data_IF_575092789376
#
_entry.id   IF_575092789376
#
_cell.length_a   1.000
_cell.length_b   1.000
_cell.length_c   1.000
_cell.angle_alpha   90.00
_cell.angle_beta   90.00
_cell.angle_gamma   90.00
#
_symmetry.space_group_name_H-M   'P 1'
#
loop_
_entity.id
_entity.type
_entity.pdbx_description
1 polymer ?
#
# COMPACT_ATOMS: atom_id res chain seq x y z
N UNK A 1 32.75 -33.13 -9.32
CA UNK A 1 31.51 -31.84 -8.70
C UNK A 1 32.68 -30.27 -8.94
N UNK A 2 31.48 -29.43 -9.13
CA UNK A 2 31.91 -28.18 -8.94
C UNK A 2 32.24 -27.97 -7.51
N UNK A 3 32.90 -27.05 -7.53
CA UNK A 3 33.11 -26.08 -5.74
C UNK A 3 32.48 -24.71 -6.20
N UNK A 4 31.68 -24.51 -5.89
CA UNK A 4 30.66 -23.31 -5.70
C UNK A 4 31.00 -22.49 -4.39
N UNK A 5 30.88 -21.38 -4.83
CA UNK A 5 31.04 -19.62 -3.96
C UNK A 5 29.75 -19.34 -4.09
N UNK A 6 29.53 -18.32 -3.39
CA UNK A 6 28.51 -17.13 -3.33
C UNK A 6 28.61 -16.04 -3.57
N UNK A 7 28.37 -15.82 -5.44
CA UNK A 7 28.36 -14.67 -5.90
C UNK A 7 28.15 -13.12 -5.10
N UNK A 8 28.43 -12.11 -5.82
CA UNK A 8 28.53 -10.74 -5.47
C UNK A 8 27.31 -10.57 -4.92
N UNK A 9 26.03 -10.91 -5.40
CA UNK A 9 24.67 -10.74 -5.75
C UNK A 9 23.99 -11.67 -4.71
N UNK A 10 24.94 -12.70 -4.17
CA UNK A 10 24.19 -13.76 -3.41
C UNK A 10 23.65 -14.85 -4.48
N UNK A 11 24.19 -15.04 -5.67
CA UNK A 11 23.52 -16.28 -6.33
C UNK A 11 24.30 -16.89 -6.26
N UNK A 12 24.34 -18.54 -6.47
CA UNK A 12 25.37 -19.15 -6.19
C UNK A 12 25.91 -19.08 -8.01
N UNK A 13 27.09 -19.09 -8.44
CA UNK A 13 28.05 -18.73 -9.62
C UNK A 13 27.78 -19.67 -10.56
N UNK A 14 27.07 -19.28 -11.34
CA UNK A 14 27.04 -20.43 -12.62
C UNK A 14 28.55 -20.84 -12.80
N UNK A 15 27.87 -22.17 -13.30
CA UNK A 15 29.35 -22.47 -14.13
C UNK A 15 30.30 -22.22 -15.18
N UNK A 16 31.38 -21.86 -14.89
CA UNK A 16 31.88 -21.38 -15.87
C UNK A 16 33.30 -22.12 -16.36
N UNK A 17 33.28 -22.93 -17.56
CA UNK A 17 34.18 -24.00 -18.04
C UNK A 17 35.47 -23.51 -18.24
N UNK A 18 36.10 -22.25 -18.18
CA UNK A 18 37.27 -21.87 -18.17
C UNK A 18 37.78 -21.60 -16.74
N UNK A 19 37.13 -21.26 -16.00
CA UNK A 19 37.56 -21.15 -14.55
C UNK A 19 37.09 -22.08 -13.01
N UNK A 20 36.56 -22.77 -13.31
CA UNK A 20 36.17 -24.04 -12.24
C UNK A 20 36.36 -24.94 -12.65
N UNK A 21 37.17 -25.60 -11.55
CA UNK A 21 37.52 -27.17 -11.40
C UNK A 21 36.87 -28.30 -10.92
N UNK A 22 36.68 -29.10 -11.75
CA UNK A 22 35.90 -30.46 -11.45
C UNK A 22 36.82 -31.20 -10.24
N UNK A 23 36.06 -31.92 -9.71
CA UNK A 23 37.09 -32.58 -8.42
C UNK A 23 36.04 -33.54 -7.59
N UNK A 24 36.56 -35.00 -8.28
CA UNK A 24 36.33 -36.17 -8.26
C UNK A 24 36.43 -36.67 -6.42
N UNK A 25 37.48 -36.11 -5.95
CA UNK A 25 37.97 -36.42 -4.54
C UNK A 25 37.49 -35.90 -3.34
N UNK A 26 36.45 -34.79 -3.49
CA UNK A 26 35.55 -34.32 -2.49
C UNK A 26 34.87 -35.32 -1.00
N UNK A 27 34.95 -35.50 -0.24
CA UNK A 27 34.52 -36.08 0.78
C UNK A 27 32.74 -35.54 1.03
N UNK A 28 31.82 -36.92 1.09
CA UNK A 28 30.57 -36.54 1.21
C UNK A 28 29.94 -35.56 2.01
N UNK A 29 31.06 -35.63 2.97
CA UNK A 29 30.07 -34.46 3.90
C UNK A 29 30.05 -33.04 3.32
N UNK A 30 30.75 -32.18 2.24
CA UNK A 30 30.84 -31.14 1.89
C UNK A 30 29.90 -30.99 0.81
N UNK A 31 29.60 -32.16 -0.16
CA UNK A 31 28.34 -32.49 -1.18
C UNK A 31 27.31 -31.64 -0.86
N UNK A 32 26.50 -30.45 -1.78
CA UNK A 32 25.75 -29.87 -1.39
C UNK A 32 24.38 -30.61 -1.71
N UNK A 33 23.23 -30.45 -0.91
CA UNK A 33 22.16 -30.66 -1.47
C UNK A 33 21.38 -29.84 -1.91
N UNK A 34 20.14 -30.00 -2.86
CA UNK A 34 18.77 -28.85 -2.80
C UNK A 34 18.17 -28.80 -1.51
N UNK A 35 18.01 -27.43 -1.50
CA UNK A 35 17.84 -26.96 0.06
C UNK A 35 18.52 -26.05 0.93
N UNK A 36 19.88 -26.74 0.54
CA UNK A 36 20.95 -26.07 1.31
C UNK A 36 21.03 -24.60 1.33
N UNK A 37 21.51 -24.08 2.59
CA UNK A 37 21.31 -22.35 2.70
C UNK A 37 23.44 -22.46 2.57
N UNK A 38 23.97 -21.37 1.62
CA UNK A 38 25.34 -21.00 1.70
C UNK A 38 25.50 -19.64 2.26
N UNK A 39 25.93 -19.55 3.11
CA UNK A 39 26.79 -18.18 3.69
C UNK A 39 27.95 -17.73 3.70
N UNK A 40 28.58 -16.68 2.97
CA UNK A 40 29.59 -16.48 3.38
C UNK A 40 30.25 -16.15 4.67
N UNK A 41 31.82 -16.74 5.02
CA UNK A 41 32.42 -16.64 5.90
C UNK A 41 32.90 -15.26 5.97
N UNK A 42 33.19 -14.71 4.75
CA UNK A 42 33.93 -13.61 4.65
C UNK A 42 33.02 -12.34 4.17
N UNK A 43 32.79 -11.46 5.15
CA UNK A 43 32.05 -10.02 4.88
C UNK A 43 33.19 -9.12 4.80
N UNK A 44 32.03 -8.55 3.17
CA UNK A 44 32.25 -7.31 2.47
C UNK A 44 31.59 -6.18 2.02
N UNK A 45 30.94 -5.69 3.67
CA UNK A 45 29.49 -4.60 3.34
C UNK A 45 28.39 -6.13 4.23
N UNK A 46 27.76 -5.95 3.31
CA UNK A 46 26.55 -7.19 3.70
C UNK A 46 26.86 -8.68 3.69
N UNK A 47 26.78 -9.26 4.44
CA UNK A 47 26.72 -11.03 3.94
C UNK A 47 25.99 -11.63 3.28
N UNK A 48 26.78 -12.41 2.61
CA UNK A 48 26.22 -13.33 1.43
C UNK A 48 25.64 -14.31 1.29
N UNK A 49 24.61 -14.31 1.23
CA UNK A 49 23.63 -15.84 1.33
C UNK A 49 22.71 -16.35 0.01
N UNK A 50 23.00 -17.58 -0.23
CA UNK A 50 22.34 -18.11 -1.21
C UNK A 50 21.53 -19.52 -1.04
N UNK A 51 20.44 -19.71 -2.04
CA UNK A 51 19.88 -20.87 -1.62
C UNK A 51 20.62 -22.00 -2.91
N UNK A 52 21.04 -23.47 -2.82
CA UNK A 52 21.46 -24.57 -3.49
C UNK A 52 19.70 -25.51 -4.47
N UNK A 53 19.61 -24.84 -5.90
CA UNK A 53 18.74 -25.92 -6.15
C UNK A 53 19.07 -26.70 -6.31
N UNK A 54 18.57 -27.25 -7.38
CA UNK A 54 18.45 -28.95 -8.84
C UNK A 54 19.38 -28.87 -9.74
N UNK A 55 19.45 -27.13 -10.18
CA UNK A 55 19.93 -26.99 -11.26
C UNK A 55 21.38 -26.65 -10.74
N UNK A 56 21.96 -26.30 -9.65
CA UNK A 56 23.04 -26.28 -9.22
C UNK A 56 23.96 -27.85 -8.76
N UNK A 57 23.56 -28.74 -8.37
CA UNK A 57 23.90 -29.77 -8.68
C UNK A 57 24.63 -30.62 -9.40
N UNK A 58 25.72 -31.37 -9.89
CA UNK A 58 26.00 -31.50 -8.16
C UNK A 58 27.65 -30.87 -7.82
N UNK A 59 27.17 -30.64 -6.76
CA UNK A 59 28.52 -29.33 -6.34
C UNK A 59 28.59 -29.72 -4.89
N UNK A 60 30.06 -28.90 -4.36
CA UNK A 60 30.01 -28.94 -3.27
C UNK A 60 30.89 -27.96 -2.54
N UNK A 61 30.79 -27.06 -1.42
CA UNK A 61 31.18 -25.85 -1.08
C UNK A 61 32.64 -25.67 -0.70
N UNK A 62 32.58 -24.55 -1.17
CA UNK A 62 34.16 -23.93 -1.07
C UNK A 62 34.57 -23.82 0.59
N UNK A 63 35.59 -23.61 0.76
CA UNK A 63 36.33 -23.45 2.19
C UNK A 63 35.59 -22.45 2.94
N UNK A 64 35.70 -21.35 1.89
CA UNK A 64 34.93 -19.88 2.58
C UNK A 64 33.46 -19.76 3.02
N UNK A 65 32.81 -20.71 2.49
CA UNK A 65 31.28 -20.73 2.82
C UNK A 65 30.92 -21.83 3.80
N UNK A 66 29.87 -21.26 4.96
CA UNK A 66 29.18 -21.93 5.76
C UNK A 66 27.91 -22.95 5.19
N UNK A 67 27.78 -24.21 5.02
CA UNK A 67 26.85 -24.94 4.72
C UNK A 67 25.35 -24.56 6.19
N UNK A 68 24.38 -24.43 5.88
CA UNK A 68 23.38 -24.76 6.26
C UNK A 68 22.37 -25.29 6.29
N UNK A 69 22.12 -26.44 6.37
CA UNK A 69 21.55 -27.37 6.10
C UNK A 69 19.88 -27.49 6.92
N UNK A 70 18.75 -27.45 6.19
CA UNK A 70 17.68 -27.47 7.27
C UNK A 70 17.97 -28.99 7.52
N UNK A 71 16.71 -29.15 8.50
CA UNK A 71 16.70 -30.98 8.90
C UNK A 71 15.31 -30.96 8.61
N UNK A 72 14.74 -30.08 8.43
CA UNK A 72 13.20 -30.46 7.31
C UNK A 72 13.17 -29.38 6.01
N UNK A 73 12.70 -30.00 5.01
CA UNK A 73 12.51 -29.10 3.61
C UNK A 73 11.68 -27.84 4.74
N UNK A 74 12.00 -26.89 4.25
CA UNK A 74 11.17 -25.33 4.19
C UNK A 74 10.34 -25.09 3.67
N UNK A 75 9.17 -24.25 3.54
CA UNK A 75 8.31 -23.61 2.82
C UNK A 75 9.23 -22.94 1.64
N UNK A 76 9.40 -22.19 1.10
CA UNK A 76 10.01 -21.81 -0.29
C UNK A 76 9.70 -20.22 0.67
N UNK A 77 8.61 -19.43 1.31
CA UNK A 77 8.20 -18.33 1.90
C UNK A 77 9.48 -18.36 2.73
N UNK A 78 9.53 -19.01 3.91
CA UNK A 78 10.21 -19.02 5.45
C UNK A 78 12.05 -19.07 4.83
N UNK A 79 12.48 -19.83 3.72
CA UNK A 79 13.36 -19.92 3.08
C UNK A 79 13.53 -18.35 2.80
N UNK A 80 13.05 -17.78 1.76
CA UNK A 80 13.01 -16.22 1.62
C UNK A 80 13.63 -15.64 2.48
N UNK A 81 12.66 -15.71 4.14
CA UNK A 81 12.65 -14.47 4.60
C UNK A 81 13.89 -15.12 5.09
N UNK A 82 14.76 -16.37 5.64
CA UNK A 82 15.74 -16.94 6.20
C UNK A 82 16.87 -15.97 5.63
N UNK A 83 17.19 -16.29 4.12
CA UNK A 83 18.18 -15.59 3.56
C UNK A 83 18.17 -13.92 3.21
N UNK A 84 16.99 -13.98 3.35
CA UNK A 84 17.28 -12.22 3.55
C UNK A 84 17.58 -11.75 5.10
N UNK A 85 17.25 -12.51 6.39
CA UNK A 85 18.06 -12.05 7.11
C UNK A 85 19.17 -12.50 7.36
N UNK A 86 19.69 -13.58 6.63
CA UNK A 86 21.13 -13.74 6.79
C UNK A 86 22.07 -12.93 5.89
N UNK A 87 21.43 -12.03 4.84
CA UNK A 87 22.14 -11.08 4.31
C UNK A 87 21.96 -9.83 5.09
N UNK A 88 21.20 -9.52 6.43
CA UNK A 88 20.92 -8.38 6.72
C UNK A 88 22.61 -7.91 7.79
N UNK A 89 22.02 -6.35 7.84
CA UNK A 89 23.26 -5.58 8.92
C UNK A 89 23.10 -6.59 10.34
N UNK A 90 22.43 -7.20 10.96
CA UNK A 90 22.32 -7.81 12.40
C UNK A 90 23.29 -9.14 11.64
N UNK A 91 23.68 -9.51 11.00
CA UNK A 91 24.21 -10.63 10.67
C UNK A 91 25.95 -9.91 10.02
N UNK A 92 25.64 -9.02 9.69
CA UNK A 92 26.73 -8.43 9.18
C UNK A 92 27.65 -7.96 10.27
N UNK A 93 26.87 -7.67 11.85
CA UNK A 93 27.36 -6.82 13.42
C UNK A 93 27.97 -8.34 13.54
N UNK A 94 27.92 -9.79 13.40
CA UNK A 94 28.56 -10.88 13.81
C UNK A 94 30.28 -10.86 13.64
N UNK A 95 30.35 -9.92 12.32
CA UNK A 95 31.93 -9.99 11.84
C UNK A 95 33.25 -9.65 12.58
N UNK A 96 33.93 -9.83 12.74
CA UNK A 96 35.00 -10.01 13.06
C UNK A 96 36.57 -9.22 12.80
N UNK A 97 37.40 -8.25 12.84
CA UNK A 97 38.11 -8.28 12.25
C UNK A 97 38.28 -6.59 11.02
N UNK A 98 39.19 -6.29 11.00
CA UNK A 98 39.16 -5.12 9.72
C UNK A 98 38.53 -5.26 8.79
N UNK A 99 38.46 -4.32 7.93
CA UNK A 99 37.77 -3.31 6.60
C UNK A 99 38.67 -4.46 5.33
N UNK A 100 37.66 -5.71 4.78
CA UNK A 100 38.26 -6.27 3.83
C UNK A 100 39.05 -7.69 4.38
N UNK A 101 39.11 -7.88 5.64
CA UNK A 101 38.99 -9.15 6.11
C UNK A 101 38.18 -9.45 7.79
N UNK A 102 37.36 -8.67 7.32
CA UNK A 102 36.22 -9.33 8.30
C UNK A 102 35.18 -10.47 7.87
N UNK A 103 35.15 -11.48 9.09
CA UNK A 103 34.78 -13.07 9.08
C UNK A 103 34.03 -13.28 9.68
N UNK A 104 32.77 -13.83 9.85
CA UNK A 104 32.12 -14.63 10.65
C UNK A 104 32.04 -16.11 11.48
N UNK A 105 32.27 -16.07 12.56
CA UNK A 105 32.96 -17.75 12.87
C UNK A 105 31.47 -18.57 13.21
N UNK A 106 31.80 -19.46 13.00
CA UNK A 106 30.52 -20.40 13.02
C UNK A 106 30.40 -20.66 14.99
N UNK A 107 30.96 -20.56 15.91
CA UNK A 107 30.59 -19.77 17.02
C UNK A 107 29.46 -18.86 17.36
N UNK A 108 29.45 -17.76 16.63
CA UNK A 108 28.84 -17.05 15.92
C UNK A 108 27.24 -17.13 15.56
N UNK A 109 27.34 -18.01 14.57
CA UNK A 109 26.22 -18.49 14.21
C UNK A 109 25.21 -19.37 15.31
N UNK A 110 25.81 -20.24 15.68
CA UNK A 110 25.26 -21.04 16.49
C UNK A 110 23.77 -20.40 17.45
N UNK A 111 24.19 -19.51 18.26
CA UNK A 111 22.96 -19.09 18.55
C UNK A 111 22.14 -18.32 18.31
N UNK A 112 22.77 -18.13 16.94
CA UNK A 112 21.55 -16.76 16.51
C UNK A 112 20.34 -17.31 16.19
N UNK A 113 19.54 -16.72 16.41
CA UNK A 113 18.00 -17.42 16.41
C UNK A 113 17.37 -16.37 15.32
N UNK A 114 16.39 -17.84 14.18
CA UNK A 114 15.83 -17.28 12.81
C UNK A 114 14.99 -17.16 12.72
N UNK A 115 14.13 -16.30 11.74
CA UNK A 115 12.91 -15.24 11.98
C UNK A 115 12.16 -16.34 11.73
N UNK A 116 11.09 -16.39 12.39
CA UNK A 116 10.01 -17.86 12.74
C UNK A 116 8.78 -17.13 11.69
N UNK A 117 8.54 -18.09 10.85
CA UNK A 117 7.86 -18.13 9.27
C UNK A 117 6.81 -17.15 9.76
N UNK A 118 6.50 -16.46 8.80
CA UNK A 118 5.54 -15.09 8.48
C UNK A 118 5.77 -14.82 6.66
N UNK A 119 4.54 -15.23 6.57
CA UNK A 119 3.73 -15.37 5.23
C UNK A 119 4.18 -13.91 4.21
N UNK A 120 3.25 -13.08 4.95
CA UNK A 120 3.07 -11.59 5.25
C UNK A 120 4.36 -10.52 4.98
N UNK A 121 5.22 -11.11 5.36
CA UNK A 121 6.66 -10.13 5.27
C UNK A 121 7.54 -10.50 4.28
N UNK A 122 7.14 -12.22 3.81
CA UNK A 122 8.12 -12.95 2.76
C UNK A 122 7.65 -12.42 1.43
N UNK A 123 6.42 -11.76 1.36
CA UNK A 123 5.62 -11.60 0.44
C UNK A 123 5.93 -10.32 -0.17
N UNK A 124 6.00 -9.47 0.82
CA UNK A 124 6.56 -7.96 0.91
C UNK A 124 8.14 -7.61 0.56
N UNK A 125 9.10 -8.65 0.77
CA UNK A 125 10.34 -9.04 0.99
C UNK A 125 10.42 -9.18 -0.79
N UNK A 126 9.56 -9.90 -1.49
CA UNK A 126 9.87 -10.78 -2.58
C UNK A 126 9.47 -9.59 -3.70
N UNK A 127 8.19 -8.48 -3.42
CA UNK A 127 7.97 -7.31 -4.17
C UNK A 127 9.01 -6.45 -3.96
N UNK A 128 9.71 -6.05 -3.32
CA UNK A 128 10.61 -5.32 -3.17
C UNK A 128 11.39 -6.12 -4.10
N UNK A 129 11.75 -6.89 -3.83
CA UNK A 129 13.36 -7.76 -4.42
C UNK A 129 13.29 -7.95 -6.02
N UNK A 130 11.69 -7.96 -6.23
CA UNK A 130 11.07 -7.76 -7.75
C UNK A 130 11.25 -6.57 -8.57
N UNK A 131 10.43 -5.14 -7.77
CA UNK A 131 10.64 -4.10 -8.11
C UNK A 131 12.22 -4.06 -8.16
N UNK A 132 12.80 -3.75 -7.23
CA UNK A 132 14.78 -3.38 -7.60
C UNK A 132 15.40 -4.61 -8.70
N UNK A 133 14.85 -5.40 -8.53
CA UNK A 133 15.14 -6.00 -10.14
C UNK A 133 14.86 -5.70 -11.19
N UNK A 134 13.61 -5.51 -11.44
CA UNK A 134 13.30 -4.48 -12.32
C UNK A 134 14.16 -2.86 -13.04
N UNK A 135 14.07 -2.42 -11.96
CA UNK A 135 14.63 -0.88 -11.48
C UNK A 135 16.34 -1.62 -12.35
N UNK A 136 17.23 -2.34 -11.70
CA UNK A 136 18.12 -2.89 -11.88
C UNK A 136 18.27 -3.32 -13.52
N UNK A 137 17.45 -4.01 -14.14
CA UNK A 137 17.11 -4.44 -15.84
C UNK A 137 17.21 -3.02 -16.32
N UNK A 138 15.85 -1.67 -15.97
CA UNK A 138 16.20 -0.52 -16.76
C UNK A 138 16.93 0.19 -16.69
N UNK A 139 18.32 0.30 -15.78
CA UNK A 139 19.30 0.77 -15.27
C UNK A 139 20.52 -0.08 -16.51
N UNK A 140 20.28 -1.35 -16.55
CA UNK A 140 21.45 -2.23 -17.26
C UNK A 140 20.97 -1.53 -18.92
N UNK A 141 19.84 -1.67 -19.02
CA UNK A 141 18.99 -1.21 -20.40
C UNK A 141 19.78 0.01 -20.84
N UNK A 142 19.21 0.96 -20.09
CA UNK A 142 19.67 2.37 -20.19
C UNK A 142 21.75 2.52 -20.93
N UNK A 143 22.47 1.28 -19.97
CA UNK A 143 23.40 1.53 -19.56
C UNK A 143 24.19 0.76 -21.02
N UNK A 144 23.31 -0.06 -21.49
CA UNK A 144 23.38 -0.62 -22.92
C UNK A 144 23.61 -0.19 -23.87
N UNK A 145 22.07 0.64 -23.85
CA UNK A 145 21.99 1.37 -25.15
C UNK A 145 23.04 3.06 -25.00
N UNK A 146 23.36 3.10 -24.59
CA UNK A 146 24.54 4.18 -24.03
C UNK A 146 25.87 3.65 -24.34
N UNK A 147 26.15 2.18 -24.46
CA UNK A 147 26.85 2.25 -24.75
C UNK A 147 27.34 1.53 -25.99
N UNK A 148 26.00 1.24 -26.86
CA UNK A 148 25.64 0.57 -27.96
C UNK A 148 25.96 1.84 -29.25
N UNK A 149 26.06 3.33 -29.02
CA UNK A 149 26.56 4.62 -29.34
C UNK A 149 27.90 4.24 -30.22
N UNK A 150 29.09 4.02 -29.07
CA UNK A 150 30.13 3.37 -29.71
C UNK A 150 30.51 2.41 -30.47
N UNK A 151 30.11 1.04 -30.52
CA UNK A 151 30.06 -0.05 -30.91
C UNK A 151 29.68 -0.57 -32.32
N UNK A 152 28.92 0.54 -32.90
CA UNK A 152 28.21 0.27 -34.06
C UNK A 152 29.10 1.46 -35.21
N UNK A 153 29.55 0.69 -36.14
CA UNK A 153 30.20 1.42 -37.57
C UNK A 153 28.90 2.37 -38.39
N UNK A 154 28.02 2.69 -37.37
CA UNK A 154 26.77 3.59 -38.13
C UNK A 154 27.26 4.97 -38.10
N UNK A 155 26.42 5.56 -38.94
CA UNK A 155 26.51 6.91 -38.62
C UNK A 155 26.61 7.68 -37.74
N UNK A 156 27.19 8.99 -37.42
CA UNK A 156 26.82 9.85 -35.77
C UNK A 156 25.40 9.86 -35.73
N UNK A 157 24.71 10.08 -36.97
CA UNK A 157 23.16 10.72 -37.44
C UNK A 157 22.39 9.50 -37.41
N UNK A 158 22.62 7.90 -37.82
CA UNK A 158 21.79 6.98 -37.03
C UNK A 158 21.94 6.30 -36.18
N UNK A 159 23.31 6.98 -35.36
CA UNK A 159 23.49 6.16 -33.62
C UNK A 159 22.50 6.97 -33.31
N UNK A 160 22.75 8.70 -33.34
CA UNK A 160 21.86 9.40 -32.35
C UNK A 160 20.21 9.30 -32.41
N UNK A 161 19.57 8.89 -33.88
CA UNK A 161 18.29 8.64 -34.21
C UNK A 161 17.95 7.41 -33.34
N UNK A 162 18.80 6.51 -33.45
CA UNK A 162 18.69 4.73 -32.46
C UNK A 162 18.30 4.96 -30.96
N UNK A 163 19.23 6.21 -30.12
CA UNK A 163 19.47 6.40 -29.11
C UNK A 163 18.48 7.25 -28.64
N UNK A 164 17.49 7.69 -29.30
CA UNK A 164 16.94 9.05 -29.00
C UNK A 164 15.36 8.47 -29.19
N UNK A 165 14.94 7.17 -30.37
CA UNK A 165 14.10 6.14 -30.29
C UNK A 165 14.33 5.00 -28.86
N UNK A 166 15.23 4.22 -28.84
CA UNK A 166 15.23 3.08 -27.94
C UNK A 166 15.51 4.14 -26.32
N UNK A 167 15.63 5.25 -26.36
CA UNK A 167 15.75 5.73 -25.02
C UNK A 167 14.68 6.36 -24.49
N UNK A 168 13.40 7.26 -25.55
CA UNK A 168 12.21 7.16 -25.09
C UNK A 168 11.34 6.44 -23.98
N UNK A 169 11.51 4.83 -24.25
CA UNK A 169 10.68 4.35 -23.06
C UNK A 169 11.12 4.57 -21.76
N UNK A 170 12.48 4.49 -21.63
CA UNK A 170 13.77 4.78 -20.46
C UNK A 170 13.20 5.76 -19.84
N UNK A 171 13.13 7.08 -20.75
CA UNK A 171 12.77 8.20 -19.73
C UNK A 171 11.45 8.65 -19.76
N UNK A 172 10.27 7.89 -20.24
CA UNK A 172 8.94 7.71 -20.08
C UNK A 172 8.93 6.77 -18.66
N UNK A 173 9.74 5.73 -18.64
CA UNK A 173 9.70 4.94 -17.34
C UNK A 173 10.25 5.46 -15.72
N UNK A 174 11.25 6.17 -16.45
CA UNK A 174 11.52 7.50 -14.74
C UNK A 174 10.59 8.29 -14.68
N UNK A 175 10.37 8.93 -15.85
CA UNK A 175 9.24 10.43 -15.93
C UNK A 175 8.35 9.79 -14.71
N UNK A 176 7.73 8.74 -15.42
CA UNK A 176 6.37 7.83 -14.25
C UNK A 176 6.76 7.38 -12.92
N UNK A 177 7.83 7.21 -13.13
CA UNK A 177 7.93 6.40 -12.18
C UNK A 177 8.63 7.54 -10.65
N UNK A 178 9.09 8.84 -11.11
CA UNK A 178 9.41 9.70 -10.86
C UNK A 178 7.93 10.65 -10.32
N UNK A 179 7.36 10.67 -10.91
CA UNK A 179 5.83 11.20 -10.65
C UNK A 179 5.05 10.49 -9.37
N UNK A 180 5.37 9.11 -9.21
CA UNK A 180 4.94 8.80 -7.88
C UNK A 180 6.31 9.33 -6.64
N UNK A 181 6.91 10.08 -6.98
CA UNK A 181 7.49 10.95 -5.60
C UNK A 181 6.89 12.55 -5.38
N UNK A 182 5.72 12.69 -6.75
CA UNK A 182 5.03 13.67 -6.21
C UNK A 182 3.61 12.99 -5.07
N UNK A 183 3.57 13.86 -4.16
CA UNK A 183 2.26 13.35 -2.97
C UNK A 183 0.67 13.85 -3.96
N UNK A 184 1.14 14.57 -4.85
CA UNK A 184 -0.70 15.64 -5.25
C UNK A 184 -0.70 14.43 -6.90
N UNK A 185 0.46 14.07 -7.77
CA UNK A 185 -0.24 12.83 -8.50
C UNK A 185 -0.27 11.91 -7.99
N UNK A 186 0.20 11.18 -6.43
CA UNK A 186 -0.24 9.99 -6.23
C UNK A 186 -1.06 10.07 -5.52
N UNK A 187 -1.57 11.36 -4.86
CA UNK A 187 -3.22 11.27 -4.65
C UNK A 187 -4.78 11.30 -5.72
N UNK A 188 -4.09 12.05 -6.67
CA UNK A 188 -4.76 11.82 -7.88
C UNK A 188 -4.83 10.84 -8.99
N UNK A 189 -4.03 9.90 -8.40
CA UNK A 189 -3.94 8.48 -9.71
C UNK A 189 -3.89 7.34 -8.16
N UNK A 190 -4.06 7.37 -7.15
CA UNK A 190 -4.15 6.26 -6.40
C UNK A 190 -5.11 6.51 -5.18
N UNK A 191 -5.31 7.44 -5.02
CA UNK A 191 -6.12 7.50 -3.97
C UNK A 191 -7.39 7.21 -4.29
N UNK A 192 -8.58 6.87 -3.23
CA UNK A 192 -10.14 6.54 -3.46
C UNK A 192 -10.47 7.42 -4.21
N UNK A 193 -11.55 7.20 -5.21
CA UNK A 193 -12.29 8.44 -5.63
C UNK A 193 -12.69 9.23 -4.86
N UNK A 194 -13.88 9.76 -4.15
CA UNK A 194 -14.17 10.68 -3.26
C UNK A 194 -12.88 11.21 -2.53
N UNK A 195 -12.14 10.96 -1.99
CA UNK A 195 -10.78 11.45 -1.11
C UNK A 195 -9.77 12.19 -2.50
N UNK A 196 -9.70 11.88 -3.58
CA UNK A 196 -8.84 11.92 -4.54
C UNK A 196 -9.56 13.39 -4.82
N UNK A 197 -10.87 13.44 -5.87
CA UNK A 197 -11.52 14.54 -6.43
C UNK A 197 -11.42 16.14 -5.67
N UNK A 198 -11.74 14.94 -4.21
CA UNK A 198 -11.89 16.58 -2.94
C UNK A 198 -10.61 17.17 -2.86
N UNK A 199 -9.22 16.64 -2.96
CA UNK A 199 -7.97 16.77 -2.87
C UNK A 199 -7.71 17.78 -4.08
N UNK A 200 -7.96 17.38 -4.98
CA UNK A 200 -7.87 18.25 -6.67
C UNK A 200 -8.47 19.36 -6.56
N UNK A 201 -9.87 19.30 -5.89
CA UNK A 201 -10.27 20.44 -6.28
C UNK A 201 -9.98 21.89 -5.18
N UNK A 202 -9.32 21.71 -4.27
CA UNK A 202 -9.03 22.29 -2.94
C UNK A 202 -7.71 22.73 -3.77
N UNK A 203 -6.22 21.81 -4.62
CA UNK A 203 -5.13 22.23 -5.45
C UNK A 203 -5.81 23.04 -6.23
N UNK A 204 -6.23 22.95 -7.28
CA UNK A 204 -7.09 23.40 -8.04
C UNK A 204 -7.79 24.79 -7.96
N UNK A 205 -8.16 24.66 -6.93
CA UNK A 205 -8.73 26.33 -6.33
C UNK A 205 -7.46 27.18 -5.78
N UNK A 206 -6.89 26.62 -5.39
CA UNK A 206 -5.24 27.34 -5.14
C UNK A 206 -4.41 27.46 -5.95
N UNK A 207 -4.42 27.21 -6.70
CA UNK A 207 -3.90 27.52 -8.02
C UNK A 207 -4.62 28.68 -8.83
N UNK A 208 -5.34 28.92 -8.53
CA UNK A 208 -6.36 30.08 -8.89
C UNK A 208 -6.63 31.30 -8.48
N UNK A 209 -5.83 31.63 -7.01
CA UNK A 209 -5.52 32.62 -6.27
C UNK A 209 -6.66 33.05 -5.50
N UNK A 210 -8.19 32.33 -6.14
CA UNK A 210 -9.25 33.03 -5.37
C UNK A 210 -9.15 32.30 -3.78
N UNK A 211 -8.83 33.01 -2.65
CA UNK A 211 -8.29 32.60 -1.35
C UNK A 211 -9.56 32.28 -0.35
N UNK A 212 -10.82 32.51 -0.65
CA UNK A 212 -11.51 31.84 -0.09
C UNK A 212 -12.45 30.69 0.01
N UNK A 213 -12.27 30.45 -1.64
CA UNK A 213 -12.89 29.17 -2.10
C UNK A 213 -12.07 28.15 -1.92
N UNK A 214 -10.74 28.52 -2.21
CA UNK A 214 -9.58 27.76 -1.88
C UNK A 214 -9.40 27.12 -0.31
N UNK A 215 -9.66 28.52 0.62
CA UNK A 215 -9.72 28.04 2.29
C UNK A 215 -10.62 26.76 2.42
N UNK A 216 -12.09 27.12 1.42
CA UNK A 216 -13.31 26.43 1.68
C UNK A 216 -12.94 24.44 1.28
N UNK A 217 -12.37 24.38 0.13
CA UNK A 217 -12.04 23.19 -0.75
C UNK A 217 -11.14 22.74 0.73
N UNK A 218 -10.03 23.32 1.09
CA UNK A 218 -9.39 22.22 2.00
C UNK A 218 -10.01 21.87 3.20
N UNK A 219 -10.99 22.92 3.68
CA UNK A 219 -12.05 22.13 5.30
C UNK A 219 -12.47 21.43 4.62
N UNK A 220 -13.21 21.08 2.89
CA UNK A 220 -14.22 20.24 2.98
C UNK A 220 -13.31 18.73 2.56
N UNK A 221 -12.33 19.30 1.80
CA UNK A 221 -11.16 17.87 1.86
C UNK A 221 -10.97 17.24 2.59
N UNK A 222 -10.40 17.85 4.07
CA UNK A 222 -10.22 17.48 5.06
C UNK A 222 -11.36 16.72 5.66
N UNK A 223 -12.82 17.71 5.59
CA UNK A 223 -13.79 16.64 5.75
C UNK A 223 -14.45 15.32 5.65
N UNK A 224 -13.95 15.29 4.31
CA UNK A 224 -14.37 14.13 3.01
C UNK A 224 -13.16 13.31 3.21
N UNK A 225 -12.26 13.25 3.84
CA UNK A 225 -10.89 12.59 4.05
C UNK A 225 -10.94 11.75 5.33
N UNK A 226 -11.32 12.56 6.66
CA UNK A 226 -11.75 11.72 7.75
C UNK A 226 -13.05 11.05 7.44
N UNK A 227 -14.34 11.46 6.80
CA UNK A 227 -15.39 10.92 6.60
C UNK A 227 -15.05 9.69 5.46
N UNK A 228 -14.93 9.46 4.90
CA UNK A 228 -13.92 8.50 3.96
C UNK A 228 -13.47 7.52 5.32
N UNK A 229 -12.22 7.68 5.58
CA UNK A 229 -11.63 6.71 6.54
C UNK A 229 -12.61 6.37 7.84
N UNK A 230 -13.42 7.03 8.58
CA UNK A 230 -14.21 7.01 9.76
C UNK A 230 -15.56 5.58 9.22
N UNK A 231 -15.55 6.08 7.60
CA UNK A 231 -16.98 5.05 7.07
C UNK A 231 -16.55 3.60 6.94
N UNK A 232 -14.81 3.75 6.68
CA UNK A 232 -14.20 2.41 6.10
C UNK A 232 -14.25 1.87 7.50
N UNK A 233 -13.47 2.94 8.45
CA UNK A 233 -13.15 1.98 9.58
C UNK A 233 -14.23 1.38 10.34
N UNK A 234 -15.63 1.73 10.07
CA UNK A 234 -17.05 1.48 10.75
C UNK A 234 -17.24 0.18 10.18
N UNK A 235 -16.83 -0.02 8.82
CA UNK A 235 -17.53 -1.17 8.03
C UNK A 235 -16.11 -2.27 8.27
N UNK A 236 -14.68 -1.92 8.51
CA UNK A 236 -14.19 -3.46 9.17
C UNK A 236 -13.99 -3.67 10.45
N UNK A 237 -14.29 -2.71 11.32
CA UNK A 237 -14.85 -2.88 12.50
C UNK A 237 -16.31 -4.14 12.76
N UNK A 238 -17.44 -3.51 11.97
CA UNK A 238 -17.83 -4.47 11.60
C UNK A 238 -17.43 -6.05 11.18
N UNK A 239 -17.41 -5.84 10.01
CA UNK A 239 -16.46 -7.00 9.78
C UNK A 239 -15.71 -8.13 10.39
N UNK A 240 -14.97 -7.51 11.67
CA UNK A 240 -14.23 -7.94 12.58
C UNK A 240 -14.60 -7.86 13.70
N UNK A 241 -16.39 -8.01 13.67
CA UNK A 241 -16.82 -8.04 14.78
C UNK A 241 -16.61 -7.55 15.83
N UNK A 242 -15.86 -6.32 15.90
CA UNK A 242 -15.14 -4.88 17.04
C UNK A 242 -16.46 -4.19 17.34
N UNK A 243 -17.23 -3.88 18.38
CA UNK A 243 -17.94 -2.91 19.01
C UNK A 243 -17.17 -1.83 19.29
N UNK A 244 -18.23 -0.96 18.43
CA UNK A 244 -17.63 0.56 18.33
C UNK A 244 -18.40 1.42 19.77
N UNK A 245 -18.48 2.32 20.39
CA UNK A 245 -19.05 3.24 20.97
C UNK A 245 -19.96 4.29 19.99
N UNK A 246 -18.85 4.83 19.36
CA UNK A 246 -19.02 6.34 18.59
C UNK A 246 -19.39 5.60 17.39
N UNK A 247 -19.87 4.04 17.31
CA UNK A 247 -21.20 4.04 15.90
C UNK A 247 -22.14 4.24 16.21
N UNK A 248 -22.71 3.63 18.07
CA UNK A 248 -23.57 3.72 18.42
C UNK A 248 -24.30 5.47 18.75
N UNK A 249 -23.77 6.43 18.61
CA UNK A 249 -23.28 7.43 18.73
C UNK A 249 -23.85 8.07 17.10
N UNK A 250 -23.51 7.35 16.15
CA UNK A 250 -23.58 7.87 14.96
C UNK A 250 -25.37 6.80 14.71
N UNK A 251 -25.43 6.15 14.95
CA UNK A 251 -26.66 5.66 14.83
C UNK A 251 -28.03 6.34 15.20
N UNK A 252 -27.46 6.94 17.02
CA UNK A 252 -28.59 7.63 17.60
C UNK A 252 -28.65 9.01 16.63
N UNK A 253 -27.59 9.65 16.27
CA UNK A 253 -28.19 10.89 15.12
C UNK A 253 -28.69 10.33 13.77
N UNK A 254 -28.29 9.26 13.06
CA UNK A 254 -29.18 9.12 12.07
C UNK A 254 -30.65 8.57 12.51
N UNK A 255 -30.76 8.28 14.04
CA UNK A 255 -32.37 7.63 14.38
C UNK A 255 -33.31 8.88 14.76
N UNK A 256 -32.31 9.90 15.24
CA UNK A 256 -33.18 10.94 16.26
C UNK A 256 -33.10 12.23 15.20
N UNK A 257 -33.80 13.42 16.15
CA UNK A 257 -34.16 14.39 14.70
C UNK A 257 -32.97 15.60 14.84
N UNK A 258 -31.62 15.16 15.75
CA UNK A 258 -30.28 15.83 15.83
C UNK A 258 -29.10 15.82 14.85
N UNK A 259 -29.55 16.23 13.59
CA UNK A 259 -29.06 16.13 12.90
C UNK A 259 -28.37 15.21 11.70
N UNK A 260 -27.55 15.09 10.83
CA UNK A 260 -26.55 13.70 10.92
C UNK A 260 -24.97 14.26 10.79
N UNK A 261 -24.35 13.27 10.35
CA UNK A 261 -23.07 13.33 11.12
C UNK A 261 -22.30 14.52 10.67
N UNK A 262 -21.35 14.96 11.35
CA UNK A 262 -20.16 15.66 10.86
C UNK A 262 -18.69 15.21 11.30
N UNK A 263 -18.01 15.93 11.59
CA UNK A 263 -16.80 16.25 11.49
C UNK A 263 -16.49 15.60 12.66
N UNK A 264 -17.21 15.84 14.09
CA UNK A 264 -17.47 15.55 15.35
C UNK A 264 -17.54 13.96 15.28
N UNK A 265 -18.29 13.32 14.72
CA UNK A 265 -18.43 12.00 14.86
C UNK A 265 -17.06 11.00 14.01
N UNK A 266 -16.86 11.70 13.46
CA UNK A 266 -15.89 10.90 12.20
C UNK A 266 -14.91 10.87 12.66
N UNK A 267 -14.32 12.12 14.02
CA UNK A 267 -13.48 12.11 14.85
C UNK A 267 -13.46 11.27 15.60
N UNK A 268 -14.57 11.13 16.10
CA UNK A 268 -14.81 10.13 17.73
C UNK A 268 -14.28 8.48 16.80
N UNK A 269 -15.19 7.87 15.90
CA UNK A 269 -14.75 6.74 15.24
C UNK A 269 -13.40 6.45 15.25
N UNK A 270 -12.96 7.66 14.22
CA UNK A 270 -10.98 7.28 14.23
C UNK A 270 -10.68 7.02 15.36
N UNK A 271 -10.56 7.89 16.77
CA UNK A 271 -10.16 7.94 18.19
C UNK A 271 -10.03 6.52 18.45
N UNK A 272 -11.47 6.30 18.44
CA UNK A 272 -11.62 4.96 19.37
C UNK A 272 -11.33 3.58 18.77
N UNK A 273 -11.15 3.40 17.64
CA UNK A 273 -10.49 2.83 16.50
C UNK A 273 -8.77 2.69 16.62
N UNK A 274 -8.42 4.10 17.01
CA UNK A 274 -6.94 4.29 17.45
C UNK A 274 -6.44 3.92 18.74
N UNK A 275 -7.51 3.42 19.80
CA UNK A 275 -7.43 2.46 21.01
C UNK A 275 -6.92 1.15 20.34
N UNK A 276 -5.44 0.99 21.21
CA UNK A 276 -4.86 -0.56 21.21
C UNK A 276 -5.80 -1.72 21.14
N UNK A 277 -6.72 -1.66 22.24
CA UNK A 277 -7.54 -2.56 22.62
C UNK A 277 -8.16 -3.15 21.54
N UNK A 278 -9.15 -2.17 21.23
CA UNK A 278 -9.93 -2.31 19.64
C UNK A 278 -9.28 -3.28 18.25
N UNK A 279 -7.53 -3.35 18.36
CA UNK A 279 -6.89 -3.73 17.62
C UNK A 279 -6.33 -5.16 18.10
N UNK A 280 -6.29 -5.61 19.26
CA UNK A 280 -5.80 -6.77 19.91
C UNK A 280 -6.51 -8.33 18.88
N UNK A 281 -5.63 -8.73 18.63
CA UNK A 281 -6.11 -10.04 17.94
C UNK A 281 -6.49 -10.19 16.30
N UNK A 282 -6.45 -8.77 15.82
CA UNK A 282 -6.50 -8.97 14.42
C UNK A 282 -5.46 -9.11 13.75
N UNK A 283 -5.53 -9.74 12.65
CA UNK A 283 -3.98 -9.67 12.11
C UNK A 283 -3.57 -9.09 11.29
N UNK A 284 -1.70 -8.33 11.39
CA UNK A 284 -1.04 -7.53 11.55
C UNK A 284 -1.29 -6.62 9.93
N UNK A 285 -2.02 -7.26 9.39
CA UNK A 285 -2.39 -6.77 7.99
C UNK A 285 -3.43 -5.83 7.49
N UNK A 286 -4.54 -6.17 9.03
CA UNK A 286 -5.56 -5.71 9.08
C UNK A 286 -5.84 -4.52 8.53
N UNK A 287 -6.77 -3.97 7.45
CA UNK A 287 -6.47 -2.34 7.19
C UNK A 287 -6.88 -1.09 8.72
N UNK A 288 -7.57 -1.59 9.85
CA UNK A 288 -8.27 -1.25 10.92
C UNK A 288 -6.45 -0.76 11.50
N UNK A 289 -5.24 -1.13 11.31
CA UNK A 289 -3.96 -1.02 12.35
C UNK A 289 -3.66 0.75 11.28
N UNK A 290 -3.53 0.64 9.89
CA UNK A 290 -3.26 1.77 9.55
C UNK A 290 -4.04 2.78 9.38
N UNK A 291 -5.23 2.55 9.57
CA UNK A 291 -6.69 3.53 9.87
C UNK A 291 -6.50 4.46 11.32
N UNK A 292 -6.01 3.46 12.25
CA UNK A 292 -5.55 3.76 13.38
C UNK A 292 -4.64 4.70 13.56
N UNK A 293 -3.41 4.54 12.28
CA UNK A 293 -2.68 5.76 12.78
C UNK A 293 -2.15 6.96 12.09
N UNK A 294 -3.97 6.91 11.52
CA UNK A 294 -3.94 8.56 10.39
C UNK A 294 -4.33 9.18 11.69
N UNK A 295 -4.65 9.54 12.89
CA UNK A 295 -4.70 10.62 13.69
C UNK A 295 -4.12 9.98 15.14
N UNK A 296 -2.55 9.92 15.10
CA UNK A 296 -2.61 9.45 16.27
C UNK A 296 -2.60 10.76 17.48
N UNK A 297 -1.91 10.52 18.60
CA UNK A 297 -1.53 11.32 19.67
C UNK A 297 -0.11 12.26 18.53
N UNK A 298 -0.37 13.58 19.12
CA UNK A 298 1.04 14.53 18.69
C UNK A 298 0.20 15.37 17.58
N UNK A 299 1.21 15.60 16.85
CA UNK A 299 0.90 16.65 15.75
C UNK A 299 -0.57 16.19 14.25
N UNK A 300 -0.24 15.27 14.11
CA UNK A 300 -1.23 15.04 13.42
C UNK A 300 -2.92 15.21 13.97
N UNK A 301 -2.51 14.88 15.32
CA UNK A 301 -4.57 15.51 16.40
C UNK A 301 -4.93 16.46 16.39
N UNK A 302 -3.26 17.45 16.58
CA UNK A 302 -3.32 18.99 16.85
C UNK A 302 -3.92 19.32 15.30
N UNK A 303 -3.36 19.10 14.23
CA UNK A 303 -3.59 19.35 12.75
C UNK A 303 -5.10 18.99 12.57
N UNK A 304 -5.70 18.30 12.67
CA UNK A 304 -7.37 17.36 12.54
C UNK A 304 -7.88 18.56 13.79
N UNK A 305 -6.93 18.78 14.98
CA UNK A 305 -8.38 19.68 15.69
C UNK A 305 -8.34 21.03 15.31
N UNK A 306 -7.11 21.56 14.59
CA UNK A 306 -7.36 23.06 14.18
C UNK A 306 -8.11 22.97 12.83
N UNK A 307 -7.97 22.05 11.60
CA UNK A 307 -8.45 22.29 10.87
C UNK A 307 -10.39 21.43 11.44
N UNK A 308 -10.70 20.84 12.24
CA UNK A 308 -12.23 21.20 12.99
C UNK A 308 -12.51 22.48 13.07
N UNK A 309 -11.93 23.21 14.24
CA UNK A 309 -11.83 24.44 14.43
C UNK A 309 -12.72 25.45 13.34
N UNK A 310 -11.70 25.42 12.22
CA UNK A 310 -11.69 26.05 11.03
C UNK A 310 -13.14 25.83 10.56
N UNK A 311 -13.49 24.30 10.36
CA UNK A 311 -14.55 24.18 9.89
C UNK A 311 -16.14 24.38 10.43
N UNK A 312 -15.77 24.31 11.82
CA UNK A 312 -17.15 24.72 12.69
C UNK A 312 -17.17 26.05 12.49
N UNK A 313 -16.14 27.18 12.66
CA UNK A 313 -16.02 28.55 12.30
C UNK A 313 -16.56 28.96 11.43
N UNK A 314 -16.09 28.35 9.74
CA UNK A 314 -16.64 28.29 8.68
C UNK A 314 -18.47 28.34 8.44
N UNK A 315 -18.72 27.06 9.42
CA UNK A 315 -20.20 26.46 9.62
C UNK A 315 -20.89 27.70 9.89
N UNK A 316 -20.10 28.45 10.95
CA UNK A 316 -20.83 29.65 12.11
C UNK A 316 -20.85 30.47 11.25
N UNK A 317 -20.30 30.75 10.05
CA UNK A 317 -20.12 31.91 9.44
C UNK A 317 -18.61 33.26 10.04
N UNK A 318 -17.94 32.36 10.91
CA UNK A 318 -16.80 33.27 11.61
C UNK A 318 -15.51 32.60 10.68
N UNK A 319 -15.57 33.26 9.12
CA UNK A 319 -14.08 32.68 8.78
C UNK A 319 -13.60 33.73 8.83
N UNK A 320 -11.72 33.90 8.81
CA UNK A 320 -11.03 34.58 8.72
C UNK A 320 -11.60 35.79 7.64
N UNK A 321 -10.95 37.29 8.38
CA UNK A 321 -11.31 37.97 7.47
C UNK A 321 -10.57 38.50 6.15
N UNK A 322 -10.61 39.28 5.14
CA UNK A 322 -9.36 39.36 4.14
C UNK A 322 -7.73 39.33 4.44
N UNK A 323 -7.92 39.90 5.60
CA UNK A 323 -6.43 40.42 6.01
C UNK A 323 -5.53 38.75 6.59
N UNK A 324 -6.30 38.18 7.46
CA UNK A 324 -5.89 36.72 8.01
C UNK A 324 -6.40 35.92 7.52
N UNK A 325 -6.97 36.11 5.95
CA UNK A 325 -7.36 34.89 5.07
C UNK A 325 -6.24 34.25 4.02
N UNK A 326 -5.23 34.86 3.48
CA UNK A 326 -3.99 34.61 3.27
C UNK A 326 -2.92 33.26 4.55
N UNK A 327 -3.01 33.95 5.56
CA UNK A 327 -2.37 33.30 6.47
C UNK A 327 -2.74 31.46 7.08
N UNK A 328 -4.74 31.87 7.28
CA UNK A 328 -5.22 30.75 7.47
C UNK A 328 -5.24 30.06 6.80
N UNK A 329 -5.36 29.95 5.39
CA UNK A 329 -5.02 29.05 4.25
C UNK A 329 -3.79 28.32 3.88
N UNK A 330 -2.70 29.20 4.06
CA UNK A 330 -1.63 28.45 4.04
C UNK A 330 -1.23 27.22 5.64
N UNK A 331 -2.06 27.89 6.73
CA UNK A 331 -2.00 26.84 7.65
C UNK A 331 -2.78 25.46 7.66
N UNK A 332 -3.68 26.20 7.09
CA UNK A 332 -5.03 24.75 6.68
C UNK A 332 -4.19 24.15 5.82
N UNK A 333 -3.71 24.42 4.79
CA UNK A 333 -3.16 23.59 3.60
C UNK A 333 -2.32 22.82 4.15
N UNK A 334 -0.92 23.41 5.25
CA UNK A 334 -0.07 22.64 6.04
C UNK A 334 -0.78 21.38 6.78
N UNK A 335 -1.43 21.62 7.54
CA UNK A 335 -2.11 20.91 8.33
C UNK A 335 -3.12 19.62 7.80
N UNK A 336 -3.72 20.18 6.30
CA UNK A 336 -4.34 19.32 5.30
C UNK A 336 -3.09 18.42 4.80
N UNK A 337 -2.20 19.02 4.56
CA UNK A 337 -0.80 18.57 3.81
C UNK A 337 -0.01 16.95 4.67
N UNK A 338 -0.09 17.35 6.27
CA UNK A 338 0.01 16.55 6.87
C UNK A 338 -1.07 15.22 7.34
N UNK A 339 -2.30 15.13 6.80
CA UNK A 339 -3.10 14.26 7.31
C UNK A 339 -3.30 13.65 6.06
N UNK A 340 -2.71 14.15 4.64
CA UNK A 340 -2.87 13.32 3.43
C UNK A 340 -1.63 12.63 3.28
N UNK A 341 -0.19 13.16 4.29
CA UNK A 341 0.78 12.32 4.06
C UNK A 341 0.94 11.19 5.06
N UNK A 342 0.02 10.88 6.06
CA UNK A 342 -0.94 9.88 7.04
C UNK A 342 -1.75 9.14 6.54
N UNK A 343 -2.72 9.40 5.23
CA UNK A 343 -2.88 8.81 4.55
C UNK A 343 -2.63 8.45 3.32
N UNK A 344 -1.59 8.13 3.06
CA UNK A 344 -0.93 7.48 1.95
C UNK A 344 -1.13 5.94 1.55
N UNK A 345 -1.54 5.41 2.81
CA UNK A 345 -1.42 3.77 2.75
C UNK A 345 -3.28 3.60 2.33
N UNK A 346 -4.10 4.52 2.09
CA UNK A 346 -4.88 4.89 1.18
C UNK A 346 -4.78 4.47 -0.20
N UNK A 347 -3.47 4.74 -0.54
CA UNK A 347 -3.39 4.37 -2.24
C UNK A 347 -2.82 2.58 -1.96
N UNK A 348 -2.81 1.78 -1.00
CA UNK A 348 -2.73 0.27 -1.25
C UNK A 348 -3.84 -0.51 -1.02
N UNK A 349 -5.00 0.87 -0.48
CA UNK A 349 -6.23 -0.18 -0.25
C UNK A 349 -7.53 0.26 -1.23
N UNK A 350 -7.49 -0.20 -1.85
CA UNK A 350 -8.13 -0.16 -3.24
C UNK A 350 -9.82 -0.16 -3.18
N UNK A 351 -10.20 1.12 -3.08
CA UNK A 351 -12.13 0.84 -3.52
C UNK A 351 -12.65 0.30 -4.96
N UNK A 352 -13.16 -0.69 -4.83
CA UNK A 352 -13.75 -1.17 -5.74
C UNK A 352 -15.42 -1.04 -5.84
N UNK A 353 -15.86 -1.22 -7.60
CA UNK A 353 -16.95 -1.17 -7.16
C UNK A 353 -17.69 -2.50 -8.24
N UNK A 354 -17.90 -3.90 -7.36
CA UNK A 354 -18.17 -4.78 -8.45
C UNK A 354 -19.36 -4.51 -9.04
N UNK A 355 -19.56 -4.86 -10.48
CA UNK A 355 -20.10 -4.30 -11.17
C UNK A 355 -21.25 -6.00 -11.53
N UNK A 356 -20.77 -7.09 -11.68
CA UNK A 356 -21.49 -8.62 -11.68
C UNK A 356 -20.06 -9.52 -10.97
N UNK A 357 -21.29 -10.39 -10.47
CA UNK A 357 -20.47 -11.45 -10.33
C UNK A 357 -20.77 -12.79 -10.79
N UNK A 358 -20.51 -14.06 -10.77
CA UNK A 358 -20.35 -14.76 -11.49
C UNK A 358 -20.04 -16.59 -10.81
N UNK A 359 -20.61 -17.45 -9.68
CA UNK A 359 -20.43 -18.27 -8.81
C UNK A 359 -20.16 -19.50 -9.70
N UNK A 360 -19.34 -20.14 -9.86
CA UNK A 360 -18.97 -21.19 -9.84
C UNK A 360 -18.89 -22.20 -9.14
N UNK A 361 -20.05 -23.40 -8.64
CA UNK A 361 -20.58 -24.03 -7.82
C UNK A 361 -19.10 -25.32 -7.68
N UNK A 362 -18.79 -26.02 -8.80
CA UNK A 362 -17.60 -26.83 -9.31
C UNK A 362 -16.37 -26.49 -8.54
N UNK A 363 -15.81 -25.38 -9.16
CA UNK A 363 -14.50 -24.81 -8.13
C UNK A 363 -14.76 -24.01 -7.63
N UNK A 364 -15.33 -23.63 -6.67
CA UNK A 364 -15.57 -22.63 -5.97
C UNK A 364 -15.52 -21.45 -5.49
N UNK A 365 -15.46 -21.00 -6.59
CA UNK A 365 -15.12 -19.26 -6.73
C UNK A 365 -15.93 -18.41 -7.80
N UNK A 366 -15.76 -17.45 -7.36
CA UNK A 366 -16.47 -16.17 -8.24
C UNK A 366 -15.69 -15.32 -9.12
N UNK A 367 -15.96 -15.47 -10.47
CA UNK A 367 -15.62 -14.46 -11.31
C UNK A 367 -15.80 -13.20 -11.20
N UNK A 368 -15.44 -12.07 -10.67
CA UNK A 368 -15.80 -10.77 -10.47
C UNK A 368 -15.23 -9.83 -11.52
N UNK A 369 -16.87 -9.27 -11.63
CA UNK A 369 -16.37 -7.96 -13.00
C UNK A 369 -15.91 -6.87 -11.70
N UNK A 370 -15.41 -5.66 -11.92
CA UNK A 370 -15.35 -5.23 -11.16
C UNK A 370 -14.81 -3.43 -11.34
N UNK A 371 -15.33 -2.23 -10.79
CA UNK A 371 -14.10 -0.75 -11.58
C UNK A 371 -13.45 -0.70 -10.51
N UNK A 372 -12.21 0.00 -10.28
CA UNK A 372 -11.41 0.29 -9.32
C UNK A 372 -11.15 2.01 -9.05
N UNK A 373 -12.42 2.10 -8.52
CA UNK A 373 -12.43 3.67 -8.55
C UNK A 373 -11.18 4.37 -7.48
N UNK A 374 -10.23 4.43 -8.30
CA UNK A 374 -8.84 5.10 -7.59
C UNK A 374 -8.03 6.38 -8.49
N UNK A 375 -7.81 7.34 -7.98
CA UNK A 375 -7.38 8.50 -8.62
C UNK A 375 -8.85 9.61 -8.57
N UNK A 376 -8.91 10.98 -9.58
CA UNK A 376 -9.57 11.84 -8.91
C UNK A 376 -10.56 11.58 -10.65
N UNK A 377 -11.14 10.61 -11.08
CA UNK A 377 -11.72 10.46 -11.92
C UNK A 377 -12.80 9.00 -11.86
N UNK A 378 -14.09 8.94 -11.91
CA UNK A 378 -15.39 7.49 -11.53
C UNK A 378 -15.43 7.11 -12.96
N UNK A 379 -14.79 7.60 -14.17
CA UNK A 379 -14.80 6.79 -15.23
C UNK A 379 -13.14 5.67 -15.51
N UNK A 380 -13.86 4.63 -15.00
CA UNK A 380 -12.47 3.54 -14.89
C UNK A 380 -12.90 2.04 -15.87
N UNK A 381 -11.99 2.04 -16.33
CA UNK A 381 -11.89 0.39 -17.18
C UNK A 381 -12.23 -0.57 -16.22
N UNK A 382 -13.42 -1.57 -16.70
CA UNK A 382 -13.90 -2.97 -16.40
C UNK A 382 -12.54 -3.69 -15.97
N UNK A 383 -12.53 -4.12 -14.70
CA UNK A 383 -11.09 -5.58 -14.59
C UNK A 383 -11.94 -6.44 -14.00
N UNK A 384 -11.68 -8.00 -13.83
CA UNK A 384 -11.84 -9.23 -13.34
C UNK A 384 -10.27 -9.87 -12.33
N UNK A 385 -11.53 -10.39 -11.13
CA UNK A 385 -11.04 -11.25 -10.38
C UNK A 385 -11.58 -12.46 -10.43
N UNK A 386 -10.62 -13.63 -9.84
CA UNK A 386 -11.16 -14.98 -9.33
C UNK A 386 -11.51 -14.58 -7.86
N UNK A 387 -12.27 -14.83 -7.39
CA UNK A 387 -12.35 -14.99 -5.61
C UNK A 387 -12.99 -16.01 -4.95
N UNK A 388 -12.55 -16.85 -3.34
CA UNK A 388 -12.83 -17.81 -3.40
C UNK A 388 -14.42 -17.68 -2.36
N UNK A 389 -15.14 -17.31 -2.61
CA UNK A 389 -16.44 -17.03 -2.04
C UNK A 389 -17.73 -16.35 -2.85
N UNK A 390 -18.86 -17.26 -2.65
CA UNK A 390 -19.97 -16.52 -3.47
C UNK A 390 -20.64 -15.19 -2.58
N UNK A 391 -19.69 -15.10 -1.63
CA UNK A 391 -20.31 -13.81 -0.34
C UNK A 391 -20.34 -12.86 -0.97
N UNK A 392 -20.16 -12.27 -2.37
CA UNK A 392 -20.10 -11.14 -2.89
C UNK A 392 -21.04 -10.59 -3.54
N UNK A 393 -21.55 -9.43 -3.41
CA UNK A 393 -22.91 -8.42 -4.07
C UNK A 393 -22.34 -7.48 -4.91
N UNK A 394 -22.92 -7.94 -6.23
CA UNK A 394 -23.08 -7.04 -7.38
C UNK A 394 -23.80 -6.05 -6.63
N UNK A 395 -23.23 -4.78 -7.79
CA UNK A 395 -23.62 -3.17 -6.93
C UNK A 395 -23.15 -2.73 -5.71
N UNK A 396 -22.62 -3.22 -4.65
CA UNK A 396 -21.93 -2.88 -3.91
C UNK A 396 -20.45 -2.61 -3.99
N UNK A 397 -20.03 -1.40 -3.27
CA UNK A 397 -18.65 -0.94 -3.05
C UNK A 397 -17.96 -1.93 -1.82
N UNK A 398 -16.67 -2.27 -2.24
CA UNK A 398 -15.62 -3.02 -1.37
C UNK A 398 -14.53 -2.50 -0.89
N UNK A 399 -13.61 -2.47 -0.18
CA UNK A 399 -12.33 -2.43 0.16
C UNK A 399 -11.62 -3.39 0.00
N UNK A 400 -10.47 -3.63 -0.69
CA UNK A 400 -9.69 -4.67 -1.09
C UNK A 400 -8.71 -4.16 -0.23
N UNK A 401 -8.65 -5.42 1.22
CA UNK A 401 -7.43 -5.81 2.16
C UNK A 401 -6.16 -6.23 1.30
N UNK A 402 -4.83 -5.77 1.50
CA UNK A 402 -3.93 -6.49 1.76
C UNK A 402 -3.77 -8.23 1.31
N UNK A 403 -4.07 -8.29 2.33
CA UNK A 403 -4.61 -10.16 2.44
C UNK A 403 -5.35 -10.62 1.22
N UNK A 404 -6.13 -9.32 0.36
CA UNK A 404 -6.88 -9.64 -0.54
C UNK A 404 -8.10 -9.89 -0.25
N UNK A 405 -8.71 -9.77 1.04
CA UNK A 405 -9.82 -9.90 1.39
C UNK A 405 -10.62 -8.59 1.01
N UNK A 406 -12.37 -9.12 0.29
CA UNK A 406 -13.02 -8.15 -0.05
C UNK A 406 -14.36 -7.70 1.03
N UNK A 407 -13.39 -6.58 1.67
CA UNK A 407 -14.36 -5.42 2.73
C UNK A 407 -15.57 -4.73 2.23
N UNK A 408 -16.77 -5.69 2.51
CA UNK A 408 -17.99 -4.81 2.31
C UNK A 408 -18.76 -3.36 2.74
N UNK A 409 -18.40 -2.86 2.39
CA UNK A 409 -18.74 -1.11 2.94
C UNK A 409 -20.07 -0.64 2.59
N UNK A 410 -20.89 -1.31 2.17
CA UNK A 410 -22.44 -1.09 2.42
C UNK A 410 -22.90 -1.29 4.23
N UNK A 411 -24.04 -0.66 4.42
CA UNK A 411 -24.16 0.95 4.22
C UNK A 411 -23.68 1.85 4.82
N UNK A 412 -22.47 1.77 5.26
CA UNK A 412 -21.56 2.75 5.49
C UNK A 412 -21.42 3.76 4.37
N UNK A 413 -20.45 3.09 3.13
CA UNK A 413 -20.76 3.83 1.80
C UNK A 413 -21.68 3.50 1.02
N UNK A 414 -22.50 4.36 -0.10
CA UNK A 414 -22.59 3.26 -0.93
C UNK A 414 -22.40 4.16 -2.56
N UNK A 415 -22.49 4.17 -3.55
CA UNK A 415 -22.63 4.43 -4.98
C UNK A 415 -23.15 4.26 -5.71
N UNK A 416 -24.23 5.49 -6.75
CA UNK A 416 -24.74 5.80 -7.45
C UNK A 416 -24.93 6.83 -8.63
N UNK A 417 -25.37 7.01 -9.59
CA UNK A 417 -25.34 8.62 -10.18
C UNK A 417 -26.33 9.25 -9.56
N UNK A 418 -25.51 10.54 -9.52
CA UNK A 418 -26.34 11.45 -8.18
C UNK A 418 -27.51 12.18 -9.06
N UNK A 419 -28.34 12.50 -8.42
CA UNK A 419 -29.30 13.43 -9.28
C UNK A 419 -29.32 14.52 -9.52
N UNK A 420 -28.80 15.19 -8.34
CA UNK A 420 -28.00 16.87 -8.53
C UNK A 420 -27.37 16.84 -10.04
N UNK A 421 -25.98 16.54 -10.01
CA UNK A 421 -25.51 16.35 -11.16
C UNK A 421 -25.14 15.48 -12.24
N UNK A 422 -26.00 14.43 -12.23
CA UNK A 422 -25.55 13.16 -12.84
C UNK A 422 -24.09 12.42 -12.96
N UNK A 423 -23.21 13.08 -12.31
CA UNK A 423 -21.92 12.26 -12.04
C UNK A 423 -22.35 11.03 -10.95
N UNK A 424 -21.49 10.14 -11.14
CA UNK A 424 -21.38 9.02 -10.29
C UNK A 424 -20.66 9.30 -9.39
N UNK A 425 -21.38 8.62 -8.21
CA UNK A 425 -20.63 9.42 -6.78
C UNK A 425 -20.86 8.10 -5.38
N UNK A 426 -20.56 8.39 -4.48
CA UNK A 426 -20.34 7.81 -3.18
C UNK A 426 -20.88 8.35 -2.28
N UNK A 427 -22.06 8.35 -1.52
CA UNK A 427 -22.79 8.36 -0.74
C UNK A 427 -23.00 7.83 0.85
N UNK A 428 -22.99 8.20 2.13
CA UNK A 428 -23.22 8.15 3.26
C UNK A 428 -24.70 8.47 4.09
N UNK A 429 -25.52 7.62 4.41
CA UNK A 429 -26.43 8.04 5.52
C UNK A 429 -26.05 9.27 6.01
N UNK A 430 -27.23 10.46 6.12
CA UNK A 430 -27.24 11.90 6.53
C UNK A 430 -28.70 12.02 6.97
N UNK A 431 -28.64 13.18 7.94
CA UNK A 431 -30.15 13.55 7.92
C UNK A 431 -30.12 15.32 8.10
N UNK A 432 -31.03 16.03 6.74
CA UNK A 432 -31.23 17.18 7.02
C UNK A 432 -32.83 17.66 7.18
N UNK A 433 -32.80 18.48 8.09
CA UNK A 433 -34.34 18.95 8.73
C UNK A 433 -35.03 17.50 9.03
N UNK A 434 -34.06 16.57 10.04
CA UNK A 434 -34.89 15.48 10.63
C UNK A 434 -35.02 14.20 9.49
N UNK A 435 -34.98 14.80 8.36
CA UNK A 435 -35.41 13.73 7.26
C UNK A 435 -34.10 13.15 7.30
N UNK A 436 -34.25 11.65 6.64
CA UNK A 436 -32.95 10.68 6.43
C UNK A 436 -32.44 10.71 4.88
N UNK A 437 -31.38 11.08 4.56
CA UNK A 437 -31.08 11.50 3.45
C UNK A 437 -29.67 10.44 3.46
N UNK A 438 -29.40 10.90 1.60
CA UNK A 438 -28.10 10.08 1.41
C UNK A 438 -27.17 11.54 0.71
N UNK A 439 -26.23 11.77 1.32
CA UNK A 439 -25.20 12.87 1.23
C UNK A 439 -24.10 12.41 0.21
N UNK A 440 -23.50 12.71 -0.77
CA UNK A 440 -22.43 12.71 -1.46
C UNK A 440 -21.03 13.36 -0.87
N UNK A 441 -19.65 12.28 -0.96
CA UNK A 441 -18.88 12.48 -0.08
C UNK A 441 -18.31 13.93 -1.10
N UNK A 442 -18.43 13.16 -2.75
CA UNK A 442 -17.41 14.72 -3.62
C UNK A 442 -18.02 15.87 -3.52
N UNK A 443 -19.12 16.21 -3.67
CA UNK A 443 -20.06 16.80 -3.98
C UNK A 443 -21.09 17.73 -2.74
N UNK A 444 -21.00 16.94 -1.84
CA UNK A 444 -22.14 17.31 -0.98
C UNK A 444 -23.56 17.38 -1.40
N UNK A 445 -24.04 16.87 -2.54
CA UNK A 445 -25.25 17.06 -2.93
C UNK A 445 -25.89 15.91 -2.37
N UNK A 446 -27.33 16.26 -1.58
CA UNK A 446 -27.89 15.01 -0.81
C UNK A 446 -29.51 15.34 -1.63
N UNK A 447 -30.13 13.86 -1.18
CA UNK A 447 -31.52 13.72 -1.58
C UNK A 447 -31.90 12.46 -0.91
N UNK A 448 -33.62 12.18 -0.94
CA UNK A 448 -34.02 11.26 0.01
C UNK A 448 -33.02 9.84 -0.31
N UNK A 449 -32.79 9.59 1.10
CA UNK A 449 -32.62 7.88 0.98
C UNK A 449 -32.98 6.84 0.49
N UNK A 450 -32.63 6.59 -0.73
CA UNK A 450 -33.02 5.08 -1.04
C UNK A 450 -33.03 4.03 -1.28
N UNK A 451 -31.27 3.85 -0.46
CA UNK A 451 -31.74 1.89 0.06
C UNK A 451 -32.21 1.52 1.17
N UNK A 452 -32.12 0.45 1.07
CA UNK A 452 -33.36 -0.14 2.28
C UNK A 452 -32.97 -0.06 3.64
N UNK A 453 -33.72 1.03 4.42
CA UNK A 453 -33.66 1.32 5.79
C UNK A 453 -33.29 0.12 6.54
N UNK A 454 -33.70 -1.18 6.48
CA UNK A 454 -33.51 -2.16 7.28
C UNK A 454 -32.29 -2.63 6.96
N UNK A 455 -31.61 -2.70 5.95
CA UNK A 455 -30.26 -2.87 5.72
C UNK A 455 -29.47 -1.74 7.13
N UNK A 456 -29.47 -0.25 7.01
CA UNK A 456 -29.72 0.69 8.32
C UNK A 456 -29.42 -0.41 9.60
N UNK A 457 -30.54 -0.88 9.82
CA UNK A 457 -31.09 -1.32 10.94
C UNK A 457 -29.88 -2.85 11.27
N UNK A 458 -29.87 -3.80 10.31
CA UNK A 458 -29.11 -4.47 10.20
C UNK A 458 -27.80 -4.57 10.31
N UNK A 459 -27.28 -2.94 10.23
CA UNK A 459 -25.93 -3.07 10.55
C UNK A 459 -25.85 -2.42 11.96
N UNK A 460 -26.64 -1.52 12.27
CA UNK A 460 -26.70 -0.75 13.88
C UNK A 460 -26.44 0.49 13.10
N UNK A 461 -26.81 0.87 12.29
CA UNK A 461 -26.68 2.48 11.80
C UNK A 461 -27.76 2.93 11.92
N UNK A 462 -29.27 2.77 11.81
CA UNK A 462 -30.19 3.12 12.96
C UNK A 462 -30.51 1.98 13.46
#
# INVERSE_FOLDING_TARGET
MWIKHVGRDGSIAEHDAEADIWRNDVAQRFHLQAGDLLLSEVVTGRPKAALVQEADLPAAAAGSVYVLRPRRVLPPEHTRLILAFLRSERVARLAYGDFGRSRIRRTDLAPLKLPEPDEALATALNELESAGRRMSRWSAEATALAGSVFETEQSLDEARRSIIAAGQLIRLRAEAAGELDDPDHTVRTRFPYPVALRLREAEARRSTGDLEPAYRAILEAAEALLAYAALVAGALARDAAIDLSSMALLQRKLAGAAGGPGLGEWTAILQEVAGAKKRRGLNPDHPLHELADLVPEGEAQQARSRLAARRNDAAHGRMPDAVDLPQALEEASHDLSLLVSRARFLADLPLIHVTSVAWDVFRRDASISYRRLMGDHPVVPTSFMNYPSSAVEPGSLYLVGRDHHLYLLRPFLTCEVCETCRAWSTFHGDKVKGQLVQKSLEHGHNYSYKADVEVLRQTGLM
#
